data_IF_194864378901
#
_entry.id   IF_194864378901
#
_cell.length_a   1.000
_cell.length_b   1.000
_cell.length_c   1.000
_cell.angle_alpha   90.00
_cell.angle_beta   90.00
_cell.angle_gamma   90.00
#
_symmetry.space_group_name_H-M   'P 1'
#
loop_
_entity.id
_entity.type
_entity.pdbx_description
1 polymer ?
#
# COMPACT_ATOMS: atom_id res chain seq x y z
N UNK A 1 5.21 -3.69 8.85
CA UNK A 1 5.80 -5.20 9.07
C UNK A 1 5.32 -6.04 8.87
N UNK A 2 6.06 -7.15 7.59
CA UNK A 2 6.05 -8.14 7.19
C UNK A 2 6.40 -9.47 7.74
N UNK A 3 5.91 -10.40 7.67
CA UNK A 3 6.37 -11.94 8.62
C UNK A 3 5.91 -12.78 7.36
N UNK A 4 6.67 -13.96 6.86
CA UNK A 4 6.72 -15.26 6.38
C UNK A 4 7.10 -16.67 7.06
N UNK A 5 6.37 -17.54 6.76
CA UNK A 5 6.68 -18.50 7.29
C UNK A 5 7.46 -19.60 5.96
N UNK A 6 8.26 -19.63 5.93
CA UNK A 6 9.24 -20.12 4.90
C UNK A 6 9.53 -21.75 5.16
N UNK A 7 9.46 -22.72 4.14
CA UNK A 7 8.88 -24.03 5.14
C UNK A 7 9.92 -24.58 3.51
N UNK A 8 10.25 -25.94 4.50
CA UNK A 8 10.83 -27.06 3.32
C UNK A 8 10.31 -27.75 2.50
N UNK A 9 10.22 -27.79 1.24
CA UNK A 9 9.28 -28.12 -0.11
C UNK A 9 9.31 -29.82 0.33
N UNK A 10 10.75 -30.42 0.15
CA UNK A 10 11.28 -31.70 -0.15
C UNK A 10 10.54 -32.29 1.52
N UNK A 11 11.31 -31.87 2.67
CA UNK A 11 10.47 -32.54 3.97
C UNK A 11 9.31 -32.46 4.43
N UNK A 12 8.44 -31.33 3.76
CA UNK A 12 6.86 -31.10 3.68
C UNK A 12 6.43 -32.91 2.73
N UNK A 13 6.75 -32.96 1.59
CA UNK A 13 6.61 -34.01 1.31
C UNK A 13 6.63 -35.42 1.72
N UNK A 14 7.76 -35.60 2.62
CA UNK A 14 7.69 -36.69 3.19
C UNK A 14 6.89 -36.40 4.72
N UNK A 15 5.70 -35.50 4.82
CA UNK A 15 5.27 -35.98 5.93
C UNK A 15 6.03 -34.87 6.92
N UNK A 16 6.78 -34.25 7.17
CA UNK A 16 7.53 -33.58 8.29
C UNK A 16 7.70 -32.26 7.47
N UNK A 17 6.48 -31.45 8.38
CA UNK A 17 6.46 -29.67 8.50
C UNK A 17 7.92 -28.97 9.31
N UNK A 18 8.67 -28.70 8.59
CA UNK A 18 9.79 -28.06 9.11
C UNK A 18 9.47 -26.67 8.30
N UNK A 19 9.65 -25.49 9.33
CA UNK A 19 9.40 -24.08 8.96
C UNK A 19 9.89 -22.92 10.04
N UNK A 20 10.68 -21.64 9.31
CA UNK A 20 10.74 -20.82 10.70
C UNK A 20 10.37 -19.54 10.07
N UNK A 21 9.65 -18.82 11.16
CA UNK A 21 9.39 -17.43 10.32
C UNK A 21 10.38 -16.74 10.08
N UNK A 22 10.14 -15.55 9.39
CA UNK A 22 11.38 -14.54 8.63
C UNK A 22 10.76 -13.39 8.46
N UNK A 23 11.18 -12.01 9.03
CA UNK A 23 10.97 -10.75 9.30
C UNK A 23 11.15 -10.06 7.68
N UNK A 24 10.43 -9.52 7.34
CA UNK A 24 10.96 -8.68 6.17
C UNK A 24 10.41 -7.29 6.26
N UNK A 25 11.40 -6.24 5.67
CA UNK A 25 12.96 -6.84 4.86
C UNK A 25 13.84 -7.73 5.99
N UNK A 26 14.60 -8.59 5.33
CA UNK A 26 15.87 -8.97 5.69
C UNK A 26 17.13 -9.14 5.00
N UNK A 27 17.88 -9.05 5.91
CA UNK A 27 19.51 -9.47 5.39
C UNK A 27 19.81 -10.94 4.48
N UNK A 28 20.47 -10.87 3.42
CA UNK A 28 21.23 -11.95 3.31
C UNK A 28 21.03 -13.16 4.52
N UNK A 29 21.88 -12.57 5.23
CA UNK A 29 22.69 -13.11 6.30
C UNK A 29 21.37 -14.08 7.18
N UNK A 30 20.20 -13.10 7.10
CA UNK A 30 19.00 -13.86 8.46
C UNK A 30 18.23 -14.58 6.82
N UNK A 31 18.41 -14.68 5.83
CA UNK A 31 17.36 -15.03 5.01
C UNK A 31 18.24 -16.45 4.61
N UNK A 32 20.05 -16.49 4.39
CA UNK A 32 20.11 -17.84 4.84
C UNK A 32 20.57 -18.76 6.46
N UNK A 33 20.12 -17.69 6.92
CA UNK A 33 19.83 -18.77 8.54
C UNK A 33 18.91 -18.92 8.31
N UNK A 34 17.41 -18.34 7.80
CA UNK A 34 16.20 -19.01 7.72
C UNK A 34 16.27 -20.26 6.88
N UNK A 35 16.83 -20.26 5.45
CA UNK A 35 16.92 -21.34 4.97
C UNK A 35 17.48 -22.39 5.26
N UNK A 36 18.95 -22.54 6.60
CA UNK A 36 19.29 -23.56 6.84
C UNK A 36 18.98 -23.61 7.66
N UNK A 37 18.48 -23.14 9.02
CA UNK A 37 17.04 -23.57 9.97
C UNK A 37 16.03 -24.78 9.78
N UNK A 38 15.57 -24.49 8.24
CA UNK A 38 14.67 -25.18 7.90
C UNK A 38 14.89 -26.80 6.88
N UNK A 39 16.13 -26.44 7.24
CA UNK A 39 17.62 -27.74 6.34
C UNK A 39 17.60 -27.75 5.04
N UNK A 40 17.67 -26.73 4.66
CA UNK A 40 17.96 -26.31 2.66
C UNK A 40 19.27 -26.60 2.55
N UNK A 41 19.90 -27.69 2.02
CA UNK A 41 20.71 -27.64 1.84
C UNK A 41 21.07 -28.86 0.35
N UNK A 42 22.29 -29.63 -0.49
CA UNK A 42 22.20 -29.95 -1.26
C UNK A 42 21.40 -30.57 -1.82
N UNK A 43 20.59 -31.40 -0.66
CA UNK A 43 19.39 -32.71 -0.73
C UNK A 43 18.20 -32.28 -0.85
N UNK A 44 17.81 -31.09 0.41
CA UNK A 44 16.80 -30.03 -0.17
C UNK A 44 17.44 -29.10 -0.60
N UNK A 45 16.59 -28.00 -1.49
CA UNK A 45 16.91 -26.93 -2.64
C UNK A 45 15.78 -25.99 -2.33
N UNK A 46 14.60 -27.03 -2.29
CA UNK A 46 13.13 -26.09 -2.47
C UNK A 46 12.65 -25.63 -1.05
N UNK A 47 12.00 -24.25 -1.43
CA UNK A 47 11.19 -24.03 -0.40
C UNK A 47 10.32 -23.27 -0.54
N UNK A 48 9.00 -23.08 0.22
CA UNK A 48 7.60 -22.19 -0.13
C UNK A 48 7.21 -21.23 1.04
N UNK A 49 6.56 -20.25 1.06
CA UNK A 49 5.57 -19.58 1.88
C UNK A 49 4.33 -20.17 2.43
N UNK A 50 4.40 -21.33 3.88
CA UNK A 50 3.16 -21.77 3.68
C UNK A 50 2.25 -21.10 4.71
N UNK A 51 2.99 -19.53 5.29
CA UNK A 51 2.08 -18.50 5.60
C UNK A 51 2.50 -17.44 5.95
N UNK A 52 1.70 -16.24 5.77
CA UNK A 52 2.27 -14.94 6.51
C UNK A 52 1.68 -14.16 7.36
N UNK A 53 1.93 -13.26 8.10
CA UNK A 53 1.55 -12.28 8.75
C UNK A 53 1.90 -10.70 8.44
N UNK A 54 1.27 -9.54 8.00
CA UNK A 54 1.29 -8.36 7.76
C UNK A 54 0.09 -7.47 8.30
N UNK A 55 0.81 -6.25 8.63
CA UNK A 55 0.00 -4.97 8.69
C UNK A 55 -0.22 -4.01 7.62
N UNK A 56 0.55 -4.44 6.60
CA UNK A 56 1.01 -3.58 5.26
C UNK A 56 -0.34 -4.02 4.33
N UNK A 57 -1.74 -3.02 4.33
CA UNK A 57 -2.59 -3.10 3.71
C UNK A 57 -2.31 -3.31 2.51
N UNK A 58 -2.94 -4.30 1.74
CA UNK A 58 -2.76 -4.37 0.24
C UNK A 58 -1.98 -5.49 -0.41
N UNK A 59 -1.31 -5.81 0.24
CA UNK A 59 0.17 -6.99 0.18
C UNK A 59 -0.70 -8.68 0.91
N UNK A 60 -0.42 -9.04 -0.64
CA UNK A 60 -0.78 -10.35 -0.67
C UNK A 60 0.32 -11.30 -1.03
N UNK A 61 0.42 -12.30 -0.31
CA UNK A 61 1.60 -13.60 -0.39
C UNK A 61 1.28 -14.62 -1.04
N UNK A 62 2.01 -15.04 -2.11
CA UNK A 62 1.46 -16.61 -2.21
C UNK A 62 2.78 -17.66 -1.95
N UNK A 63 2.39 -18.46 -2.13
CA UNK A 63 3.20 -19.77 -1.69
C UNK A 63 4.60 -19.79 -2.24
N UNK A 64 4.58 -19.29 -4.06
CA UNK A 64 5.99 -19.25 -4.78
C UNK A 64 5.84 -17.63 -4.97
N UNK A 65 5.85 -17.31 -4.60
CA UNK A 65 6.45 -15.41 -4.19
C UNK A 65 7.84 -15.73 -4.28
N UNK A 66 8.67 -14.78 -5.09
CA UNK A 66 10.21 -14.80 -4.97
C UNK A 66 10.57 -13.54 -3.79
N UNK A 67 11.39 -14.72 -2.97
CA UNK A 67 12.07 -13.59 -1.70
C UNK A 67 12.34 -12.29 -1.99
N UNK A 68 13.03 -12.27 -2.74
CA UNK A 68 13.83 -11.00 -3.19
C UNK A 68 12.75 -9.93 -3.66
N UNK A 69 11.66 -10.63 -3.93
CA UNK A 69 10.64 -9.08 -4.35
C UNK A 69 10.35 -8.43 -3.56
N UNK A 70 9.56 -10.08 -2.36
CA UNK A 70 9.10 -9.74 -1.28
C UNK A 70 9.71 -8.74 -0.37
N UNK A 71 11.01 -9.14 -0.24
CA UNK A 71 12.19 -8.34 -0.07
C UNK A 71 12.20 -6.87 0.19
N UNK A 72 12.99 -6.76 -1.17
CA UNK A 72 12.57 -5.39 -1.73
C UNK A 72 11.08 -4.66 -1.62
N UNK A 73 10.17 -5.08 -1.52
CA UNK A 73 8.62 -4.57 -1.57
C UNK A 73 8.91 -4.15 -0.08
N UNK A 74 8.87 -5.25 0.63
CA UNK A 74 8.63 -4.57 2.10
C UNK A 74 9.70 -3.50 2.49
N UNK A 75 11.36 -3.59 1.86
CA UNK A 75 11.73 -2.70 2.55
C UNK A 75 11.93 -1.34 1.77
N UNK A 76 10.90 -1.18 0.39
CA UNK A 76 10.80 -0.03 0.07
C UNK A 76 9.33 0.59 1.10
N UNK A 77 8.26 0.40 1.84
CA UNK A 77 7.38 0.27 2.32
C UNK A 77 7.53 0.85 3.63
N UNK A 78 8.60 0.03 4.43
CA UNK A 78 8.96 0.42 5.77
C UNK A 78 10.11 1.32 5.77
N UNK A 79 11.03 1.96 4.40
CA UNK A 79 11.42 3.26 4.33
C UNK A 79 10.92 4.30 4.15
N UNK A 80 9.28 4.47 3.77
CA UNK A 80 8.59 5.38 3.53
C UNK A 80 8.91 6.52 5.23
N UNK A 81 8.27 7.47 5.28
CA UNK A 81 7.82 8.30 6.11
C UNK A 81 5.79 8.27 6.18
N UNK A 82 5.72 8.34 7.69
CA UNK A 82 4.26 7.99 7.62
C UNK A 82 3.23 8.76 6.63
N UNK A 83 3.11 9.88 6.24
CA UNK A 83 2.48 10.58 5.22
C UNK A 83 2.71 9.81 3.88
N UNK A 84 3.49 9.18 3.74
CA UNK A 84 4.13 8.49 2.22
C UNK A 84 3.21 7.56 2.48
N UNK A 85 3.19 6.38 3.71
CA UNK A 85 2.77 4.95 4.15
C UNK A 85 0.76 5.77 3.83
N UNK A 86 0.57 7.00 4.81
CA UNK A 86 -0.71 7.39 4.59
C UNK A 86 -1.28 7.20 2.98
N UNK A 87 -0.61 8.07 1.95
CA UNK A 87 -0.43 8.04 0.62
C UNK A 87 -0.91 6.96 0.02
N UNK A 88 -0.20 5.69 0.15
CA UNK A 88 0.29 4.20 -0.20
C UNK A 88 -1.44 3.65 0.08
N UNK A 89 -1.66 3.40 1.52
CA UNK A 89 -3.26 3.21 1.56
C UNK A 89 -4.08 3.87 1.46
N UNK A 90 -4.23 4.65 1.37
CA UNK A 90 -5.22 5.47 0.37
C UNK A 90 -4.93 5.14 -1.09
N UNK A 91 -4.40 5.13 -1.96
CA UNK A 91 -4.50 4.64 -3.23
C UNK A 91 -4.61 3.22 -3.87
N UNK A 92 -4.50 2.17 -2.47
CA UNK A 92 -4.94 0.68 -2.26
C UNK A 92 -6.55 1.04 -1.97
N UNK A 93 -6.89 1.65 -0.64
CA UNK A 93 -8.74 1.32 -0.84
C UNK A 93 -9.23 2.24 -1.72
N UNK A 94 -8.40 3.20 -2.43
CA UNK A 94 -9.17 4.01 -3.67
C UNK A 94 -9.52 3.46 -4.81
N UNK A 95 -8.40 2.54 -5.24
CA UNK A 95 -8.00 1.90 -6.80
C UNK A 95 -8.24 0.65 -6.55
N UNK A 96 -8.00 -0.54 -5.32
CA UNK A 96 -7.59 -1.83 -5.48
C UNK A 96 -6.65 -1.96 -5.78
N UNK A 97 -5.41 -1.53 -5.80
CA UNK A 97 -4.16 -1.61 -6.36
C UNK A 97 -3.45 -2.61 -5.15
N UNK A 98 -2.51 -3.43 -5.71
CA UNK A 98 -1.28 -3.88 -4.55
C UNK A 98 -0.42 -3.02 -4.21
N UNK A 99 0.13 -3.32 -3.02
CA UNK A 99 1.39 -2.97 -2.52
C UNK A 99 2.31 -2.13 -3.69
N UNK A 100 3.03 -3.09 -4.60
CA UNK A 100 3.37 -2.52 -6.02
C UNK A 100 3.08 -1.33 -6.75
N UNK A 101 1.73 -1.48 -6.99
CA UNK A 101 1.25 -1.16 -8.11
C UNK A 101 1.21 0.49 -7.21
N UNK A 102 0.64 0.44 -5.69
CA UNK A 102 0.57 2.14 -5.05
C UNK A 102 1.68 2.88 -4.99
N UNK A 103 2.90 1.63 -4.24
CA UNK A 103 4.52 2.52 -4.25
C UNK A 103 4.69 2.94 -5.45
N UNK A 104 3.94 2.45 -6.71
CA UNK A 104 4.59 3.09 -7.97
C UNK A 104 4.02 4.12 -8.25
N UNK A 105 2.71 4.34 -8.12
CA UNK A 105 1.99 5.87 -7.54
C UNK A 105 2.79 6.40 -6.89
N UNK A 106 3.40 5.96 -6.05
CA UNK A 106 3.31 7.07 -4.82
C UNK A 106 4.80 7.97 -5.71
N UNK A 107 6.00 6.76 -6.07
CA UNK A 107 7.09 7.61 -7.02
C UNK A 107 6.90 8.29 -8.22
N UNK A 108 5.97 7.71 -8.86
CA UNK A 108 5.13 8.64 -10.08
C UNK A 108 5.15 10.06 -9.83
N UNK A 109 4.59 10.58 -8.34
CA UNK A 109 3.88 11.62 -8.23
C UNK A 109 2.77 11.95 -8.55
N UNK A 110 2.28 11.23 -9.18
CA UNK A 110 0.78 11.33 -10.65
C UNK A 110 0.06 11.63 -9.90
N UNK A 111 -0.10 12.07 -8.57
CA UNK A 111 -1.28 12.19 -7.65
C UNK A 111 -2.04 13.18 -7.34
N UNK A 112 -2.77 13.82 -6.49
CA UNK A 112 -3.61 14.23 -5.60
C UNK A 112 -3.99 13.83 -3.98
N UNK A 113 -3.55 14.15 -3.03
CA UNK A 113 -3.72 13.26 -1.54
C UNK A 113 -4.13 14.85 -0.68
N UNK A 114 -5.34 14.81 0.29
CA UNK A 114 -5.65 15.51 0.41
C UNK A 114 -6.69 14.55 2.22
N UNK A 115 -5.38 14.84 2.88
CA UNK A 115 -5.58 13.93 4.45
C UNK A 115 -6.81 14.40 5.21
N UNK A 116 -7.36 15.61 5.11
CA UNK A 116 -8.39 16.59 5.77
C UNK A 116 -9.89 16.38 5.19
N UNK A 117 -9.69 15.91 3.70
CA UNK A 117 -10.61 15.47 3.01
C UNK A 117 -11.93 14.72 3.20
N UNK A 118 -12.87 14.60 3.88
CA UNK A 118 -13.30 13.26 3.96
C UNK A 118 -14.92 13.08 3.82
N UNK A 119 -15.29 13.80 3.07
CA UNK A 119 -16.70 13.94 2.91
C UNK A 119 -17.09 14.87 1.45
N UNK A 120 -17.66 15.32 0.98
CA UNK A 120 -18.40 16.40 -0.69
C UNK A 120 -18.04 17.46 -0.13
N UNK A 121 -18.54 17.90 1.35
CA UNK A 121 -18.75 19.19 1.88
C UNK A 121 -16.77 19.73 1.82
N UNK A 122 -15.99 18.91 2.61
CA UNK A 122 -14.89 19.18 2.28
C UNK A 122 -13.96 19.53 1.18
N UNK A 123 -14.14 18.45 0.35
CA UNK A 123 -13.64 18.00 -0.98
C UNK A 123 -14.36 19.73 -1.44
N UNK A 124 -15.20 19.83 -1.77
CA UNK A 124 -15.98 21.10 -2.06
C UNK A 124 -15.28 22.60 -1.77
N UNK A 125 -14.99 22.66 -0.41
CA UNK A 125 -14.76 23.85 0.10
C UNK A 125 -13.39 23.48 -0.40
N UNK A 126 -11.98 22.57 -0.59
CA UNK A 126 -11.05 22.61 -1.44
C UNK A 126 -11.09 23.01 -2.50
N UNK A 127 -11.97 22.55 -3.35
CA UNK A 127 -12.10 22.72 -5.00
C UNK A 127 -12.22 24.24 -4.92
N UNK A 128 -12.64 25.37 -4.15
CA UNK A 128 -13.01 26.64 -4.55
C UNK A 128 -12.20 27.34 -4.02
N UNK A 129 -11.45 26.90 -2.20
CA UNK A 129 -10.41 27.79 -1.46
C UNK A 129 -8.74 27.64 -2.47
N UNK A 130 -8.78 26.53 -3.47
CA UNK A 130 -7.31 26.26 -3.58
C UNK A 130 -7.44 26.99 -5.06
N UNK A 131 -9.20 27.67 -5.64
CA UNK A 131 -8.90 28.19 -6.81
C UNK A 131 -8.95 27.24 -7.72
N UNK A 132 -9.29 26.24 -7.65
CA UNK A 132 -9.54 25.00 -8.93
C UNK A 132 -10.32 25.37 -9.89
N UNK A 133 -11.49 26.39 -9.81
CA UNK A 133 -12.23 26.34 -10.95
C UNK A 133 -11.33 27.90 -11.72
N UNK A 134 -10.07 28.58 -11.26
CA UNK A 134 -9.78 29.27 -12.04
C UNK A 134 -9.99 30.99 -12.45
N UNK A 135 -11.10 31.16 -11.13
CA UNK A 135 -12.00 32.23 -10.93
C UNK A 135 -11.60 32.57 -9.61
N UNK A 136 -11.35 33.49 -9.13
CA UNK A 136 -11.66 34.26 -7.47
C UNK A 136 -12.98 34.26 -7.22
N UNK A 137 -13.64 33.91 -6.24
CA UNK A 137 -14.93 34.00 -5.49
C UNK A 137 -14.87 35.22 -4.33
N UNK A 138 -15.32 36.06 -5.03
CA UNK A 138 -15.38 37.93 -3.54
C UNK A 138 -16.13 36.83 -2.62
N UNK A 139 -15.07 37.09 -1.28
CA UNK A 139 -15.59 36.66 0.50
C UNK A 139 -17.00 36.84 0.54
N UNK A 140 -17.67 38.20 0.47
CA UNK A 140 -19.42 38.66 0.62
C UNK A 140 -20.29 37.25 -0.20
N UNK A 141 -19.72 36.14 -0.98
CA UNK A 141 -20.53 35.43 -2.04
C UNK A 141 -19.96 34.10 -1.10
N UNK A 142 -18.80 33.80 -0.90
CA UNK A 142 -18.07 32.72 -0.17
C UNK A 142 -18.96 31.68 0.77
N UNK A 143 -20.11 32.81 1.53
CA UNK A 143 -21.37 31.67 2.31
C UNK A 143 -22.57 31.04 2.18
N UNK A 144 -22.73 31.59 0.81
CA UNK A 144 -23.56 31.47 -0.32
C UNK A 144 -23.58 30.35 -1.34
N UNK A 145 -22.15 29.44 -1.32
CA UNK A 145 -21.51 28.53 -2.12
C UNK A 145 -21.98 27.46 -1.27
N UNK A 146 -22.38 26.35 -2.35
CA UNK A 146 -22.95 25.02 -1.73
C UNK A 146 -21.60 24.09 -2.03
N UNK A 147 -21.02 24.31 -1.07
CA UNK A 147 -19.44 23.57 -1.11
C UNK A 147 -19.95 21.68 -1.42
N UNK A 148 -20.97 21.12 -0.67
CA UNK A 148 -21.14 19.85 -0.64
C UNK A 148 -21.71 19.09 -2.42
N UNK A 149 -22.49 20.40 -3.10
CA UNK A 149 -22.58 19.75 -4.01
C UNK A 149 -21.56 20.50 -5.14
N UNK A 150 -20.70 21.22 -4.81
CA UNK A 150 -19.32 20.95 -6.01
C UNK A 150 -18.70 20.05 -5.83
N UNK A 151 -18.43 19.64 -4.30
CA UNK A 151 -16.85 18.37 -4.35
C UNK A 151 -17.86 17.15 -5.06
N UNK A 152 -19.24 16.73 -4.92
CA UNK A 152 -20.21 15.66 -5.15
C UNK A 152 -19.32 15.85 -6.85
N UNK A 153 -20.04 16.93 -7.44
CA UNK A 153 -19.68 17.32 -8.68
C UNK A 153 -18.22 16.69 -8.78
N UNK A 154 -17.23 17.14 -8.70
CA UNK A 154 -15.97 16.87 -8.51
C UNK A 154 -15.62 15.56 -8.72
N UNK A 155 -15.69 14.97 -7.64
CA UNK A 155 -15.47 13.56 -7.55
C UNK A 155 -16.09 12.86 -8.42
N UNK A 156 -17.87 12.80 -8.92
CA UNK A 156 -18.55 12.11 -9.97
C UNK A 156 -17.72 12.33 -11.48
N UNK A 157 -17.11 13.97 -11.94
CA UNK A 157 -16.53 14.09 -12.78
C UNK A 157 -14.82 13.65 -12.58
N UNK A 158 -14.37 13.48 -11.72
CA UNK A 158 -12.82 13.25 -11.57
C UNK A 158 -12.21 11.75 -11.31
N UNK A 159 -11.33 11.17 -11.24
CA UNK A 159 -11.24 9.75 -10.93
C UNK A 159 -10.45 9.62 -9.17
N UNK A 160 -11.13 10.00 -8.47
CA UNK A 160 -10.90 10.40 -6.98
C UNK A 160 -11.67 9.52 -6.22
N UNK A 161 -11.15 9.32 -5.13
CA UNK A 161 -11.84 8.14 -3.74
C UNK A 161 -11.38 8.49 -2.80
N UNK A 162 -13.00 8.59 -1.65
CA UNK A 162 -12.79 8.79 -0.44
C UNK A 162 -12.21 7.99 0.36
N UNK A 163 -11.29 7.57 1.13
CA UNK A 163 -10.49 6.69 2.03
C UNK A 163 -10.39 6.87 3.47
N UNK A 164 -10.30 5.75 4.40
CA UNK A 164 -9.86 5.98 5.63
C UNK A 164 -8.67 7.58 5.74
N UNK A 165 -7.70 7.58 4.81
CA UNK A 165 -6.53 8.61 4.57
C UNK A 165 -7.35 9.62 4.27
N UNK A 166 -8.44 10.03 3.36
CA UNK A 166 -8.59 11.66 3.26
C UNK A 166 -9.10 10.71 1.49
N UNK A 167 -8.90 11.77 0.70
CA UNK A 167 -9.63 12.24 -0.37
C UNK A 167 -8.12 11.88 -1.48
N UNK A 168 -8.14 10.90 -2.41
CA UNK A 168 -7.13 10.61 -3.40
C UNK A 168 -7.68 10.94 -4.74
N UNK A 169 -6.83 11.34 -5.38
CA UNK A 169 -6.81 11.25 -7.40
C UNK A 169 -5.80 11.31 -8.03
N UNK A 170 -5.92 10.14 -8.58
CA UNK A 170 -4.59 9.89 -9.87
C UNK A 170 -4.81 10.71 -10.98
N UNK A 171 -3.98 10.97 -11.66
CA UNK A 171 -4.02 11.77 -12.87
C UNK A 171 -3.37 11.00 -13.86
#
# INVERSE_FOLDING_TARGET
MLKIALTNLGKYNEGELVYKWLELPATEDEIEEAKEAIGINEQYEEWFITDYETDIEGLQVGEYEDLEALNELAERYENLHEYDQDIVQAIIEGEGYDLEEALDVLESGNYSFYPDVTNEEDLGFYVVDEGLFGVEIPDSLQVYIDHESIGRDWRINGAGSFTSKGYIELH
#
